data_IF_373171714001
#
_entry.id   IF_373171714001
#
_cell.length_a   1.000
_cell.length_b   1.000
_cell.length_c   1.000
_cell.angle_alpha   90.00
_cell.angle_beta   90.00
_cell.angle_gamma   90.00
#
_symmetry.space_group_name_H-M   'P 1'
#
loop_
_entity.id
_entity.type
_entity.pdbx_description
1 polymer ?
#
# COMPACT_ATOMS: atom_id res chain seq x y z
N UNK A 1 -6.90 14.69 70.42
CA UNK A 1 -6.40 13.29 69.75
C UNK A 1 -7.52 13.37 68.72
N UNK A 2 -8.49 12.76 68.96
CA UNK A 2 -9.64 12.21 67.84
C UNK A 2 -9.64 13.26 66.62
N UNK A 3 -9.98 14.49 67.46
CA UNK A 3 -10.58 15.58 66.68
C UNK A 3 -9.46 16.14 65.63
N UNK A 4 -8.26 16.29 66.62
CA UNK A 4 -6.92 16.75 65.66
C UNK A 4 -6.91 16.07 64.62
N UNK A 5 -6.44 14.52 64.65
CA UNK A 5 -6.58 13.74 63.64
C UNK A 5 -7.15 13.88 62.46
N UNK A 6 -8.61 14.54 62.66
CA UNK A 6 -9.58 14.24 61.64
C UNK A 6 -9.70 15.55 61.16
N UNK A 7 -9.50 16.71 61.76
CA UNK A 7 -8.54 18.43 61.21
C UNK A 7 -7.65 18.25 60.28
N UNK A 8 -6.37 17.26 60.62
CA UNK A 8 -5.45 16.87 59.76
C UNK A 8 -5.71 16.17 58.38
N UNK A 9 -6.78 14.80 58.57
CA UNK A 9 -7.50 14.35 57.65
C UNK A 9 -7.54 15.31 56.47
N UNK A 10 -8.61 16.25 57.15
CA UNK A 10 -9.31 17.01 56.28
C UNK A 10 -8.42 18.46 55.04
N UNK A 11 -8.15 18.71 55.83
CA UNK A 11 -6.43 19.34 55.65
C UNK A 11 -6.05 19.31 54.65
N UNK A 12 -5.43 18.00 54.94
CA UNK A 12 -4.62 17.10 53.78
C UNK A 12 -5.24 16.98 52.62
N UNK A 13 -6.75 16.16 52.96
CA UNK A 13 -7.51 16.60 51.69
C UNK A 13 -8.03 17.27 50.92
N UNK A 14 -8.17 18.40 51.88
CA UNK A 14 -8.53 20.11 50.67
C UNK A 14 -6.91 20.63 49.83
N UNK A 15 -6.08 19.78 50.30
CA UNK A 15 -4.47 20.26 49.81
C UNK A 15 -4.53 19.76 48.88
N UNK A 16 -4.72 18.14 48.72
CA UNK A 16 -4.58 17.09 47.66
C UNK A 16 -5.86 17.49 46.74
N UNK A 17 -7.39 17.97 46.65
CA UNK A 17 -7.92 18.86 45.54
C UNK A 17 -7.88 19.95 45.02
N UNK A 18 -7.62 20.62 45.52
CA UNK A 18 -6.22 21.76 45.01
C UNK A 18 -5.20 21.44 44.17
N UNK A 19 -4.75 20.71 44.83
CA UNK A 19 -3.41 19.95 44.09
C UNK A 19 -3.85 19.41 42.46
N UNK A 20 -5.17 18.46 42.51
CA UNK A 20 -5.48 18.06 41.80
C UNK A 20 -6.02 19.03 40.16
N UNK A 21 -6.54 19.77 41.04
CA UNK A 21 -7.71 20.85 39.98
C UNK A 21 -6.70 21.51 39.28
N UNK A 22 -5.26 22.40 39.97
CA UNK A 22 -4.42 22.53 39.08
C UNK A 22 -3.74 21.56 38.86
N UNK A 23 -3.54 20.24 38.80
CA UNK A 23 -2.92 19.83 37.20
C UNK A 23 -3.70 19.62 36.20
N UNK A 24 -5.38 19.38 36.53
CA UNK A 24 -6.32 19.33 35.02
C UNK A 24 -6.17 20.70 34.80
N UNK A 25 -6.49 21.43 35.21
CA UNK A 25 -5.94 23.10 34.35
C UNK A 25 -4.34 22.58 33.96
N UNK A 26 -3.76 22.15 34.59
CA UNK A 26 -2.29 22.96 33.69
C UNK A 26 -2.32 21.73 32.17
N UNK A 27 -2.99 20.55 32.46
CA UNK A 27 -3.44 19.40 31.26
C UNK A 27 -3.75 19.73 30.31
N UNK A 28 -5.24 21.09 30.32
CA UNK A 28 -6.34 21.87 29.77
C UNK A 28 -5.71 22.65 29.16
N UNK A 29 -4.62 23.02 29.74
CA UNK A 29 -3.82 24.48 29.35
C UNK A 29 -3.00 23.85 28.29
N UNK A 30 -2.47 22.97 28.43
CA UNK A 30 -1.13 22.43 27.44
C UNK A 30 -2.11 22.12 26.37
N UNK A 31 -3.08 21.31 26.38
CA UNK A 31 -3.96 20.46 25.29
C UNK A 31 -4.33 21.75 24.14
N UNK A 32 -5.27 22.72 25.20
CA UNK A 32 -5.54 23.77 24.17
C UNK A 32 -4.10 24.49 23.33
N UNK A 33 -3.06 24.57 23.66
CA UNK A 33 -1.87 24.95 23.01
C UNK A 33 -1.19 23.95 21.86
N UNK A 34 -1.51 22.87 22.37
CA UNK A 34 -1.63 21.30 21.15
C UNK A 34 -2.62 21.38 19.73
N UNK A 35 -4.05 21.73 20.52
CA UNK A 35 -4.83 22.14 19.60
C UNK A 35 -4.64 23.66 18.77
N UNK A 36 -4.71 24.30 19.46
CA UNK A 36 -4.18 25.52 18.33
C UNK A 36 -2.94 25.35 17.18
N UNK A 37 -2.06 24.90 18.02
CA UNK A 37 -0.38 24.67 17.02
C UNK A 37 -1.04 23.63 15.92
N UNK A 38 -1.40 22.13 15.92
CA UNK A 38 -2.06 21.25 15.17
C UNK A 38 -3.37 22.06 14.16
N UNK A 39 -4.03 23.19 14.55
CA UNK A 39 -4.67 23.78 13.88
C UNK A 39 -3.72 24.36 12.86
N UNK A 40 -2.69 24.96 13.35
CA UNK A 40 -1.94 26.50 12.61
C UNK A 40 -1.32 25.39 11.63
N UNK A 41 -0.67 24.34 11.87
CA UNK A 41 0.24 23.13 11.11
C UNK A 41 -1.11 22.95 9.55
N UNK A 42 -2.17 22.37 10.55
CA UNK A 42 -3.20 22.34 8.96
C UNK A 42 -3.76 23.34 8.13
N UNK A 43 -3.59 25.11 8.61
CA UNK A 43 -3.69 25.67 7.63
C UNK A 43 -2.39 26.27 7.18
N UNK A 44 -1.32 26.57 7.37
CA UNK A 44 -0.07 25.81 6.40
C UNK A 44 -0.11 24.78 5.70
N UNK A 45 -0.30 23.61 6.18
CA UNK A 45 -0.12 22.76 5.30
C UNK A 45 -1.45 23.00 3.83
N UNK A 46 -2.31 23.35 4.26
CA UNK A 46 -3.57 24.05 3.49
C UNK A 46 -3.39 25.04 2.40
N UNK A 47 -2.86 25.78 2.59
CA UNK A 47 -2.10 26.81 2.12
C UNK A 47 -1.01 26.62 0.95
N UNK A 48 -0.01 25.23 1.50
CA UNK A 48 0.91 24.63 0.64
C UNK A 48 0.25 23.72 -0.37
N UNK A 49 -1.34 23.07 0.26
CA UNK A 49 -1.79 21.95 -0.64
C UNK A 49 -2.27 22.51 -2.12
N UNK A 50 -2.33 23.95 -2.29
CA UNK A 50 -3.31 24.51 -2.88
C UNK A 50 -2.24 24.77 -3.70
N UNK A 51 -1.38 25.65 -3.45
CA UNK A 51 0.20 25.76 -4.16
C UNK A 51 0.76 24.29 -5.16
N UNK A 52 0.54 23.29 -4.27
CA UNK A 52 0.84 22.24 -4.56
C UNK A 52 0.01 20.85 -6.01
N UNK A 53 -1.20 21.34 -5.57
CA UNK A 53 -2.97 21.03 -6.59
C UNK A 53 -2.33 22.34 -7.90
N UNK A 54 -1.97 23.12 -7.42
CA UNK A 54 -1.62 23.69 -8.86
C UNK A 54 -0.30 23.06 -9.29
N UNK A 55 0.19 22.63 -8.71
CA UNK A 55 1.51 22.21 -9.50
C UNK A 55 1.71 20.81 -9.79
N UNK A 56 0.77 20.01 -9.15
CA UNK A 56 0.42 18.84 -9.70
C UNK A 56 -0.46 18.90 -10.94
N UNK A 57 -1.24 20.12 -11.20
CA UNK A 57 -2.28 20.14 -12.67
C UNK A 57 -1.11 21.09 -13.55
N UNK A 58 -0.52 21.50 -13.25
CA UNK A 58 0.70 22.10 -14.28
C UNK A 58 1.12 20.80 -14.98
N UNK A 59 1.77 20.01 -14.27
CA UNK A 59 2.85 18.58 -14.36
C UNK A 59 1.77 17.63 -15.24
N UNK A 60 0.67 17.34 -14.83
CA UNK A 60 -0.26 17.08 -15.70
C UNK A 60 -1.05 17.01 -16.57
N UNK A 61 -0.79 18.52 -17.03
CA UNK A 61 -1.34 19.53 -18.12
C UNK A 61 -0.34 19.45 -19.39
N UNK A 62 0.76 19.66 -18.67
CA UNK A 62 2.27 19.38 -19.94
C UNK A 62 2.35 18.32 -20.14
N UNK A 63 1.92 17.13 -19.20
CA UNK A 63 2.10 15.63 -19.87
C UNK A 63 1.12 15.10 -20.59
N UNK A 64 -0.18 15.70 -20.42
CA UNK A 64 -1.67 15.52 -21.26
C UNK A 64 -0.98 16.50 -22.53
N UNK A 65 -0.66 17.61 -22.93
CA UNK A 65 0.11 18.26 -23.81
C UNK A 65 1.34 17.60 -24.85
N UNK A 66 1.97 16.83 -24.06
CA UNK A 66 2.99 16.24 -24.85
C UNK A 66 2.17 14.69 -25.67
N UNK A 67 1.45 14.02 -24.75
CA UNK A 67 1.32 12.78 -25.09
C UNK A 67 -0.18 13.19 -26.44
N UNK A 68 -0.73 14.20 -26.44
CA UNK A 68 -1.78 14.60 -27.41
C UNK A 68 -0.55 15.01 -28.81
N UNK A 69 0.29 15.92 -28.32
CA UNK A 69 1.11 16.10 -29.41
C UNK A 69 1.70 14.76 -30.14
N UNK A 70 2.16 13.97 -29.07
CA UNK A 70 3.07 12.44 -30.13
C UNK A 70 1.29 11.95 -30.67
N UNK A 71 0.38 11.80 -29.83
CA UNK A 71 -0.36 11.35 -30.79
C UNK A 71 -1.05 11.56 -32.13
N UNK A 72 -1.45 12.85 -32.06
CA UNK A 72 -0.94 13.96 -33.57
C UNK A 72 -0.07 13.72 -34.38
N UNK A 73 1.18 13.67 -33.96
CA UNK A 73 2.37 13.07 -34.97
C UNK A 73 1.97 11.77 -35.22
N UNK A 74 1.96 11.00 -34.66
CA UNK A 74 1.34 9.42 -34.97
C UNK A 74 0.45 9.44 -36.07
N UNK A 75 -0.54 10.43 -35.79
CA UNK A 75 -2.11 10.61 -36.70
C UNK A 75 -1.29 11.04 -38.05
N UNK A 76 -0.78 11.61 -38.00
CA UNK A 76 -0.46 12.35 -39.46
C UNK A 76 0.81 11.49 -40.31
N UNK A 77 1.66 10.72 -39.43
CA UNK A 77 2.72 9.44 -40.07
C UNK A 77 1.35 8.43 -40.84
N UNK A 78 0.19 8.18 -40.22
CA UNK A 78 -0.13 6.95 -40.29
C UNK A 78 -1.06 7.58 -41.63
N UNK A 79 -1.72 9.00 -41.73
CA UNK A 79 -2.38 9.47 -42.41
C UNK A 79 -1.44 9.64 -43.82
N UNK A 80 -0.22 10.01 -43.82
CA UNK A 80 1.00 10.14 -44.77
C UNK A 80 0.75 8.38 -45.78
N UNK A 81 1.32 7.51 -44.40
CA UNK A 81 1.07 6.60 -45.35
C UNK A 81 0.36 5.80 -45.78
N UNK A 82 -1.20 5.84 -45.14
CA UNK A 82 -2.34 5.39 -46.37
C UNK A 82 -2.51 6.35 -47.21
N UNK A 83 -1.96 7.83 -47.58
CA UNK A 83 -2.51 8.43 -48.86
C UNK A 83 -0.94 7.57 -49.87
N UNK A 84 0.18 7.40 -49.14
CA UNK A 84 1.00 6.81 -50.07
C UNK A 84 1.01 5.78 -50.36
N UNK A 85 0.43 4.50 -49.34
CA UNK A 85 -0.42 3.61 -50.23
C UNK A 85 -1.35 3.71 -50.84
N UNK A 86 -2.54 4.73 -50.92
CA UNK A 86 -3.47 4.62 -51.72
C UNK A 86 -2.92 5.16 -53.29
N UNK A 87 -2.02 5.89 -53.20
CA UNK A 87 -1.59 6.46 -54.44
C UNK A 87 -0.80 5.42 -55.13
N UNK A 88 0.21 3.94 -54.33
CA UNK A 88 0.56 2.90 -55.30
C UNK A 88 -0.31 2.07 -55.25
N UNK A 89 -1.24 1.96 -54.82
CA UNK A 89 -2.48 1.15 -55.37
C UNK A 89 -3.43 1.71 -56.36
N UNK A 90 -3.57 3.06 -56.56
CA UNK A 90 -3.72 3.74 -58.00
C UNK A 90 -3.31 3.77 -59.10
N UNK A 91 -1.92 3.64 -58.74
CA UNK A 91 -0.84 3.68 -59.64
C UNK A 91 -0.81 2.01 -60.36
N UNK A 92 -0.67 1.13 -59.47
CA UNK A 92 -1.31 0.13 -59.69
C UNK A 92 -2.12 -0.68 -60.63
N UNK A 93 -3.38 -0.22 -59.91
CA UNK A 93 -4.98 0.15 -60.47
C UNK A 93 -4.57 0.65 -62.19
N UNK A 94 -3.88 1.23 -62.45
CA UNK A 94 -3.77 2.20 -63.80
C UNK A 94 -2.79 1.44 -64.40
N UNK A 95 -1.62 1.02 -63.69
CA UNK A 95 -1.01 -0.25 -64.88
C UNK A 95 -1.46 -1.31 -65.14
N UNK A 96 -2.31 -1.81 -64.07
CA UNK A 96 -3.38 -3.19 -64.21
C UNK A 96 -4.26 -2.42 -65.03
N UNK A 97 -5.08 -1.80 -65.14
CA UNK A 97 -5.83 -1.27 -66.13
C UNK A 97 -5.04 -1.55 -67.79
N UNK A 98 -4.03 -0.52 -67.64
CA UNK A 98 -3.28 -1.01 -69.01
C UNK A 98 -2.94 -2.01 -69.53
N UNK A 99 -2.44 -2.82 -68.21
CA UNK A 99 -2.31 -4.57 -68.68
C UNK A 99 -3.70 -5.33 -69.25
N UNK A 100 -4.54 -4.67 -68.25
CA UNK A 100 -5.52 -5.63 -68.57
C UNK A 100 -6.53 -4.86 -70.02
N UNK A 101 -6.20 -3.55 -70.39
CA UNK A 101 -6.72 -3.18 -71.63
C UNK A 101 -6.20 -3.88 -72.85
N UNK A 102 -4.93 -3.99 -72.60
CA UNK A 102 -3.89 -5.04 -73.37
C UNK A 102 -4.18 -6.83 -73.28
N UNK A 103 -4.85 -7.04 -72.29
CA UNK A 103 -5.28 -8.57 -72.17
C UNK A 103 -6.38 -8.53 -72.36
N UNK A 104 -7.57 -7.64 -72.12
CA UNK A 104 -8.92 -7.33 -73.24
C UNK A 104 -9.20 -7.37 -73.69
N UNK A 105 -8.36 -6.34 -74.77
CA UNK A 105 -8.61 -6.88 -76.19
C UNK A 105 -7.84 -8.41 -76.90
N UNK A 106 -7.45 -8.79 -75.82
CA UNK A 106 -6.49 -10.70 -76.17
C UNK A 106 -7.95 -11.65 -75.31
N UNK A 107 -8.27 -10.89 -74.99
CA UNK A 107 -9.99 -12.00 -74.04
C UNK A 107 -11.31 -11.41 -74.45
N UNK A 108 -11.44 -10.23 -74.61
CA UNK A 108 -13.15 -10.07 -75.72
C UNK A 108 -12.61 -11.12 -76.88
N UNK A 109 -11.75 -11.80 -77.27
CA UNK A 109 -11.90 -13.03 -77.90
C UNK A 109 -12.30 -14.46 -77.30
N UNK A 110 -12.20 -14.50 -75.88
CA UNK A 110 -12.82 -15.36 -74.97
C UNK A 110 -13.24 -14.92 -73.62
N UNK A 111 -14.64 -14.59 -73.99
CA UNK A 111 -15.68 -15.10 -73.30
C UNK A 111 -15.81 -14.84 -71.94
N UNK A 112 -16.44 -13.58 -71.10
CA UNK A 112 -18.25 -14.21 -70.83
C UNK A 112 -18.17 -15.09 -69.75
N UNK A 113 -18.41 -14.39 -68.52
CA UNK A 113 -19.62 -15.49 -67.63
C UNK A 113 -19.10 -15.35 -66.17
N UNK A 114 -19.44 -14.51 -65.37
CA UNK A 114 -20.10 -14.61 -63.83
C UNK A 114 -19.36 -15.09 -62.57
N UNK A 115 -18.92 -13.91 -61.95
CA UNK A 115 -19.52 -13.80 -60.61
C UNK A 115 -20.01 -14.52 -59.17
N UNK A 116 -18.62 -14.19 -58.14
CA UNK A 116 -19.15 -14.04 -56.81
C UNK A 116 -20.54 -13.84 -55.65
N UNK A 117 -20.30 -14.29 -54.81
CA UNK A 117 -21.14 -14.27 -53.28
C UNK A 117 -20.20 -13.81 -51.98
N UNK A 118 -21.21 -13.27 -51.41
CA UNK A 118 -20.70 -11.77 -49.98
C UNK A 118 -21.65 -13.15 -48.65
N UNK A 119 -20.92 -12.60 -47.91
CA UNK A 119 -21.41 -13.00 -46.14
C UNK A 119 -21.32 -11.92 -45.22
N UNK A 120 -22.31 -11.71 -44.35
CA UNK A 120 -21.95 -10.32 -43.04
C UNK A 120 -22.72 -11.29 -42.00
N UNK A 121 -22.37 -10.70 -40.89
CA UNK A 121 -22.65 -10.84 -39.18
C UNK A 121 -22.45 -10.21 -38.66
N UNK A 122 -23.42 -9.89 -37.52
CA UNK A 122 -23.63 -8.46 -36.92
C UNK A 122 -23.30 -8.75 -35.67
N UNK A 123 -22.13 -8.02 -35.08
CA UNK A 123 -22.65 -8.02 -33.35
C UNK A 123 -22.94 -7.29 -32.50
N UNK A 124 -22.90 -7.41 -31.36
CA UNK A 124 -23.18 -6.59 -30.45
C UNK A 124 -22.92 -6.93 -28.78
N UNK A 125 -22.51 -5.79 -28.29
CA UNK A 125 -21.46 -5.36 -26.87
C UNK A 125 -22.94 -4.92 -25.49
N UNK A 126 -22.76 -5.09 -24.56
CA UNK A 126 -23.12 -4.65 -23.13
C UNK A 126 -22.58 -5.08 -22.17
N UNK A 127 -22.12 -3.51 -21.93
CA UNK A 127 -21.22 -3.17 -20.50
C UNK A 127 -22.04 -3.05 -19.16
N UNK A 128 -22.18 -3.76 -17.89
CA UNK A 128 -22.36 -3.31 -16.98
C UNK A 128 -21.29 -3.69 -15.76
N UNK A 129 -21.11 -2.39 -14.85
CA UNK A 129 -20.01 -2.58 -14.25
C UNK A 129 -20.00 -3.03 -12.78
N UNK A 130 -20.76 -4.63 -12.54
CA UNK A 130 -20.40 -5.66 -11.87
C UNK A 130 -19.84 -6.63 -12.93
N UNK A 131 -18.33 -6.91 -12.32
CA UNK A 131 -17.69 -7.68 -12.78
C UNK A 131 -18.47 -8.95 -13.41
N UNK A 132 -19.15 -9.35 -14.38
CA UNK A 132 -19.98 -10.10 -14.61
C UNK A 132 -18.88 -11.80 -14.33
N UNK A 133 -19.99 -12.41 -13.02
CA UNK A 133 -19.60 -13.61 -12.44
C UNK A 133 -18.32 -13.47 -11.56
N UNK A 134 -18.25 -12.58 -10.91
CA UNK A 134 -17.55 -12.43 -10.16
C UNK A 134 -18.01 -12.11 -8.83
N UNK A 135 -17.63 -13.14 -8.03
CA UNK A 135 -18.04 -13.01 -6.20
C UNK A 135 -17.24 -12.34 -5.37
N UNK A 136 -18.02 -11.52 -4.74
CA UNK A 136 -16.83 -10.62 -3.42
C UNK A 136 -17.12 -10.99 -2.29
N UNK A 137 -16.18 -11.47 -1.54
CA UNK A 137 -16.48 -12.10 0.10
C UNK A 137 -15.49 -10.92 0.81
N UNK A 138 -16.45 -9.58 1.23
CA UNK A 138 -15.51 -8.95 2.35
C UNK A 138 -16.83 -8.20 3.38
N UNK A 139 -16.08 -8.32 4.83
CA UNK A 139 -16.82 -6.83 5.51
C UNK A 139 -16.90 -5.72 4.47
N UNK A 140 -18.57 -5.50 4.42
CA UNK A 140 -18.96 -3.89 4.40
C UNK A 140 -18.09 -3.04 4.79
N UNK A 141 -17.29 -2.94 6.22
CA UNK A 141 -17.14 -1.79 6.90
C UNK A 141 -15.23 -1.73 6.65
N UNK A 142 -14.84 -3.06 5.96
CA UNK A 142 -13.30 -3.27 5.19
C UNK A 142 -13.55 -2.59 3.48
N UNK A 143 -14.68 -2.69 2.53
CA UNK A 143 -14.76 -2.53 1.86
C UNK A 143 -14.70 -1.07 2.12
N UNK A 144 -15.29 -0.34 2.98
CA UNK A 144 -15.23 1.08 3.21
C UNK A 144 -14.18 1.86 3.18
N UNK A 145 -13.67 0.92 3.86
CA UNK A 145 -12.01 1.80 4.63
C UNK A 145 -11.04 1.73 3.43
N UNK A 146 -10.99 0.37 2.39
CA UNK A 146 -10.45 0.22 1.71
C UNK A 146 -10.52 1.88 0.29
N UNK A 147 -11.68 1.73 0.34
CA UNK A 147 -12.41 2.43 -0.76
C UNK A 147 -11.99 4.14 -0.16
N UNK A 148 -12.73 4.24 1.22
CA UNK A 148 -11.57 5.52 1.35
C UNK A 148 -10.14 5.69 1.35
N UNK A 149 -9.36 5.12 1.56
CA UNK A 149 -8.00 4.81 1.40
C UNK A 149 -7.36 5.15 0.06
N UNK A 150 -8.16 4.40 -0.96
CA UNK A 150 -8.12 4.70 -2.31
C UNK A 150 -8.34 5.71 -2.82
N UNK A 151 -9.27 5.86 -2.87
CA UNK A 151 -9.78 7.60 -2.81
C UNK A 151 -8.72 8.85 -2.15
N UNK A 152 -7.99 8.44 -1.22
CA UNK A 152 -6.97 9.79 -0.44
C UNK A 152 -5.69 9.32 -0.97
N UNK A 153 -5.06 8.05 -2.06
CA UNK A 153 -4.23 7.86 -2.40
C UNK A 153 -4.34 8.59 -3.56
N UNK A 154 -5.37 8.19 -4.75
CA UNK A 154 -5.66 8.63 -6.22
C UNK A 154 -5.81 10.53 -6.24
N UNK A 155 -5.76 10.97 -5.03
CA UNK A 155 -5.03 12.64 -5.14
C UNK A 155 -4.41 13.17 -5.65
N UNK A 156 -2.84 12.00 -4.94
CA UNK A 156 -1.75 12.25 -5.67
C UNK A 156 -1.26 11.47 -6.85
N UNK A 157 -0.99 12.45 -8.69
CA UNK A 157 -1.39 11.12 -9.41
C UNK A 157 -0.06 10.29 -9.40
N UNK A 158 0.06 9.25 -10.20
CA UNK A 158 1.03 7.99 -10.02
C UNK A 158 2.13 8.63 -11.29
N UNK A 159 1.98 9.07 -11.92
CA UNK A 159 2.95 10.20 -12.60
C UNK A 159 4.07 10.97 -12.10
N UNK A 160 3.81 11.54 -10.70
CA UNK A 160 4.33 12.35 -10.19
C UNK A 160 5.79 12.20 -10.03
N UNK A 161 6.70 10.96 -9.88
CA UNK A 161 7.91 10.77 -10.64
C UNK A 161 8.92 10.67 -11.93
N UNK A 162 7.41 11.61 -12.40
CA UNK A 162 7.92 12.34 -13.79
C UNK A 162 8.89 13.85 -13.88
N UNK A 163 8.46 14.22 -12.67
CA UNK A 163 8.91 15.43 -11.55
C UNK A 163 10.56 15.19 -11.26
N UNK A 164 11.31 15.93 -12.02
CA UNK A 164 12.48 15.85 -11.79
C UNK A 164 13.06 16.10 -9.97
N UNK A 165 11.77 16.96 -9.43
CA UNK A 165 11.85 17.08 -8.19
C UNK A 165 11.85 16.14 -7.17
N UNK A 166 10.44 15.78 -7.58
CA UNK A 166 9.93 14.72 -6.23
C UNK A 166 10.34 13.54 -6.84
N UNK A 167 11.17 12.96 -8.18
CA UNK A 167 12.10 11.64 -8.27
C UNK A 167 13.54 11.83 -7.25
N UNK A 168 14.01 13.02 -7.67
CA UNK A 168 15.00 13.47 -6.16
C UNK A 168 14.68 13.05 -5.03
N UNK A 169 13.78 13.76 -4.40
CA UNK A 169 13.25 12.95 -2.97
C UNK A 169 12.50 11.84 -3.03
N UNK A 170 12.23 11.29 -4.09
CA UNK A 170 11.62 10.11 -4.25
C UNK A 170 12.80 9.19 -3.91
N UNK A 171 14.08 9.32 -4.46
CA UNK A 171 15.46 8.85 -4.55
C UNK A 171 15.93 9.28 -2.91
N UNK A 172 15.59 10.16 -2.64
CA UNK A 172 16.28 10.32 -0.95
C UNK A 172 15.79 8.87 0.16
N UNK A 173 14.30 9.12 -0.04
CA UNK A 173 13.57 8.27 0.79
C UNK A 173 14.19 7.17 0.63
N UNK A 174 14.26 6.52 -0.69
CA UNK A 174 14.72 5.61 -1.09
C UNK A 174 16.37 4.72 -1.15
N UNK A 175 17.15 6.15 -0.45
CA UNK A 175 18.52 5.43 -0.01
C UNK A 175 18.22 5.43 1.57
N UNK A 176 17.36 6.39 2.17
CA UNK A 176 17.30 6.05 3.45
C UNK A 176 16.99 4.28 3.93
N UNK A 177 15.70 4.15 3.22
CA UNK A 177 14.90 3.06 3.57
C UNK A 177 15.89 1.44 2.81
N UNK A 178 16.36 1.82 1.89
CA UNK A 178 18.02 0.93 1.39
C UNK A 178 18.64 0.83 2.28
N UNK A 179 19.27 1.57 2.88
CA UNK A 179 19.71 1.35 3.98
C UNK A 179 19.61 0.56 5.61
N UNK A 180 18.54 0.20 5.76
CA UNK A 180 17.66 -0.06 6.79
C UNK A 180 18.21 -1.78 7.01
N UNK A 181 18.61 -1.60 8.32
CA UNK A 181 19.16 -2.73 8.31
C UNK A 181 18.83 -3.70 9.75
N UNK A 182 18.32 -4.49 10.22
CA UNK A 182 17.86 -4.99 11.27
C UNK A 182 18.05 -5.18 12.87
N UNK A 183 18.57 -3.65 13.22
CA UNK A 183 19.37 -3.14 14.18
C UNK A 183 18.50 -1.85 14.71
N UNK A 184 18.68 -1.62 16.31
CA UNK A 184 17.90 -0.35 17.07
C UNK A 184 18.04 0.62 16.45
N UNK A 185 19.58 1.04 16.68
CA UNK A 185 20.63 2.22 16.17
C UNK A 185 19.82 2.53 14.50
N UNK A 186 19.75 1.47 13.02
CA UNK A 186 19.12 1.68 12.19
C UNK A 186 18.14 2.18 12.13
N UNK A 187 17.26 1.58 12.60
CA UNK A 187 15.69 1.62 12.50
C UNK A 187 15.51 3.03 13.29
N UNK A 188 16.11 3.74 14.24
CA UNK A 188 15.95 4.58 14.96
C UNK A 188 16.62 6.28 14.16
N UNK A 189 17.69 5.93 13.67
CA UNK A 189 18.41 6.75 12.88
C UNK A 189 17.31 6.55 10.94
N UNK A 190 16.79 5.74 10.79
CA UNK A 190 16.15 5.98 9.61
C UNK A 190 15.19 6.95 9.48
N UNK A 191 13.85 6.15 10.57
CA UNK A 191 12.69 6.69 11.47
C UNK A 191 12.79 8.45 11.24
N UNK A 192 14.06 8.84 12.16
CA UNK A 192 14.58 9.88 12.02
C UNK A 192 14.88 11.12 11.02
N UNK A 193 15.18 10.52 10.49
CA UNK A 193 15.48 10.82 9.09
C UNK A 193 14.16 11.17 8.19
N UNK A 194 13.52 10.12 8.05
CA UNK A 194 11.71 10.05 7.11
C UNK A 194 11.14 10.77 7.98
N UNK A 195 11.18 11.11 8.98
CA UNK A 195 10.15 12.05 10.13
C UNK A 195 10.87 13.67 9.81
N UNK A 196 11.85 13.73 9.67
CA UNK A 196 12.52 15.18 8.47
C UNK A 196 12.05 15.06 7.62
N UNK A 197 12.17 14.13 6.74
CA UNK A 197 11.78 14.31 5.65
C UNK A 197 10.58 15.04 5.54
N UNK A 198 9.55 14.11 6.13
CA UNK A 198 8.13 14.11 5.82
C UNK A 198 7.67 15.66 6.40
N UNK A 199 8.05 16.00 7.55
CA UNK A 199 8.01 17.10 8.00
C UNK A 199 9.14 18.33 7.49
N UNK A 200 10.03 18.44 6.30
CA UNK A 200 10.42 19.30 5.13
C UNK A 200 9.50 20.48 4.43
N UNK A 201 9.86 20.87 4.59
CA UNK A 201 9.21 21.91 3.22
C UNK A 201 9.79 22.04 2.13
N UNK A 202 10.26 21.00 1.87
CA UNK A 202 11.41 20.58 0.13
C UNK A 202 9.90 19.71 -0.49
N UNK A 203 9.08 19.23 -0.01
CA UNK A 203 7.79 18.39 -0.79
C UNK A 203 6.98 18.36 0.39
N UNK A 204 5.43 18.67 -0.62
CA UNK A 204 4.50 18.54 -0.62
C UNK A 204 4.09 17.27 0.36
N UNK A 205 3.24 17.87 1.65
CA UNK A 205 3.05 16.74 2.95
C UNK A 205 2.56 15.45 2.25
N UNK A 206 1.50 15.55 1.52
CA UNK A 206 0.48 14.49 0.62
C UNK A 206 1.71 13.49 -0.13
N UNK A 207 2.29 14.44 -1.11
CA UNK A 207 2.76 13.63 -2.02
C UNK A 207 4.17 13.06 -1.27
N UNK A 208 4.42 13.80 -0.02
CA UNK A 208 6.05 13.19 0.53
C UNK A 208 5.60 11.16 1.16
N UNK A 209 4.09 11.82 1.93
CA UNK A 209 3.64 10.50 2.37
C UNK A 209 3.39 9.61 1.52
N UNK A 210 2.73 10.08 0.22
CA UNK A 210 2.31 8.83 -0.74
C UNK A 210 4.05 8.26 -1.24
N UNK A 211 5.17 8.84 -1.85
CA UNK A 211 6.26 8.60 -1.73
C UNK A 211 7.22 7.53 -0.87
N UNK A 212 6.85 8.23 0.27
CA UNK A 212 7.21 6.90 1.46
C UNK A 212 6.80 5.77 2.11
N UNK A 213 5.17 6.28 1.02
CA UNK A 213 4.26 4.54 1.23
C UNK A 213 4.48 3.57 0.31
N UNK A 214 4.74 4.11 -0.92
CA UNK A 214 5.52 3.83 -2.00
C UNK A 214 7.01 3.01 -1.93
N UNK A 215 7.92 3.82 -1.62
CA UNK A 215 9.30 3.18 -1.44
C UNK A 215 9.39 2.57 0.07
N UNK A 216 8.24 2.18 0.97
CA UNK A 216 8.52 1.24 1.63
C UNK A 216 7.91 -0.11 1.45
N UNK A 217 6.87 0.23 0.63
CA UNK A 217 6.17 -1.40 -0.02
C UNK A 217 7.34 -2.06 -1.20
N UNK A 218 7.91 -0.84 -1.50
CA UNK A 218 8.76 -1.50 -2.78
C UNK A 218 9.66 -2.55 -2.29
N UNK A 219 10.34 -1.91 -1.35
CA UNK A 219 11.21 -3.22 -0.26
C UNK A 219 11.06 -4.48 -0.77
N UNK A 220 9.59 -5.12 -0.92
CA UNK A 220 8.84 -6.21 -1.36
C UNK A 220 9.75 -6.85 -2.66
N UNK A 221 9.50 -5.96 -3.40
CA UNK A 221 10.31 -6.25 -5.07
C UNK A 221 11.94 -5.86 -5.33
N UNK A 222 11.87 -5.39 -4.13
CA UNK A 222 13.62 -4.82 -4.40
C UNK A 222 14.90 -6.03 -3.78
N UNK A 223 14.21 -6.68 -2.81
CA UNK A 223 14.72 -7.79 -1.74
C UNK A 223 14.48 -8.69 -2.32
N UNK A 224 15.72 -9.96 -2.24
CA UNK A 224 15.08 -11.36 -1.61
C UNK A 224 14.18 -11.79 -0.33
N UNK A 225 13.36 -11.88 -1.33
CA UNK A 225 11.56 -12.27 0.25
C UNK A 225 11.87 -14.00 0.48
N UNK A 226 11.88 -14.52 -0.05
CA UNK A 226 12.52 -15.71 0.11
C UNK A 226 13.91 -16.27 0.89
N UNK A 227 14.85 -15.11 1.28
CA UNK A 227 15.91 -15.49 1.95
C UNK A 227 15.54 -15.62 3.60
N UNK A 228 16.08 -16.03 4.60
CA UNK A 228 15.47 -15.73 5.95
C UNK A 228 16.00 -14.52 6.67
N UNK A 229 16.78 -13.65 5.94
CA UNK A 229 17.61 -12.22 6.26
C UNK A 229 15.54 -11.36 5.97
N UNK A 230 14.73 -12.10 4.91
CA UNK A 230 13.86 -10.76 4.80
C UNK A 230 12.61 -10.78 6.21
N UNK A 231 12.97 -11.84 6.99
CA UNK A 231 11.94 -11.30 8.18
C UNK A 231 12.40 -10.57 8.95
N UNK A 232 13.67 -10.75 9.96
CA UNK A 232 13.79 -9.66 10.31
C UNK A 232 14.02 -8.07 9.71
N UNK A 233 14.74 -8.46 8.32
CA UNK A 233 14.51 -6.67 7.60
C UNK A 233 12.72 -6.25 7.86
N UNK A 234 11.68 -7.08 7.67
CA UNK A 234 10.52 -6.85 7.96
C UNK A 234 10.21 -6.63 8.78
N UNK A 235 10.38 -6.70 10.16
CA UNK A 235 10.22 -6.16 11.32
C UNK A 235 10.80 -4.71 11.64
N UNK A 236 12.15 -4.56 11.23
CA UNK A 236 12.95 -2.88 10.97
C UNK A 236 11.86 -2.42 10.25
N UNK A 237 11.27 -2.52 8.75
CA UNK A 237 10.50 -1.55 8.01
C UNK A 237 9.37 -1.26 9.20
N UNK A 238 8.89 -2.37 9.54
CA UNK A 238 7.18 -1.95 10.39
C UNK A 238 7.68 -1.34 11.53
N UNK A 239 8.78 -1.37 12.22
CA UNK A 239 8.94 0.04 13.04
C UNK A 239 9.41 1.11 12.77
N UNK A 240 10.13 1.06 11.97
CA UNK A 240 9.81 2.69 11.02
C UNK A 240 9.41 2.99 10.36
N UNK A 241 7.74 2.23 9.52
CA UNK A 241 6.33 2.43 9.66
C UNK A 241 5.76 2.83 10.96
N UNK A 242 5.46 2.28 12.27
CA UNK A 242 5.30 2.54 12.94
C UNK A 242 5.91 4.21 13.71
N UNK A 243 6.99 4.36 13.62
CA UNK A 243 7.70 5.13 14.60
C UNK A 243 7.08 6.32 13.46
N UNK A 244 7.44 6.39 12.19
CA UNK A 244 7.00 7.41 11.31
C UNK A 244 5.65 7.76 11.64
N UNK A 245 4.56 7.11 11.62
CA UNK A 245 3.23 7.06 11.43
C UNK A 245 2.84 8.02 12.78
N UNK A 246 3.51 7.36 13.69
CA UNK A 246 3.39 8.30 15.13
C UNK A 246 3.59 9.61 14.87
N UNK A 247 4.57 9.95 14.31
CA UNK A 247 4.91 11.29 14.67
C UNK A 247 4.07 12.42 13.30
N UNK A 248 3.73 11.37 12.15
CA UNK A 248 3.24 11.90 11.25
C UNK A 248 1.62 10.80 10.72
N UNK A 249 0.80 10.91 11.35
CA UNK A 249 -0.24 10.25 11.34
C UNK A 249 -1.13 10.05 9.80
N UNK A 250 -0.95 10.89 9.30
CA UNK A 250 -1.55 11.02 7.88
C UNK A 250 -0.69 10.01 6.95
N UNK A 251 0.88 9.19 6.89
CA UNK A 251 1.48 8.65 6.35
C UNK A 251 0.69 7.31 6.48
N UNK A 252 -0.17 7.03 7.97
CA UNK A 252 -0.85 5.69 8.08
C UNK A 252 -1.75 5.24 6.79
N UNK A 253 -2.45 6.33 6.46
CA UNK A 253 -3.70 5.86 5.34
C UNK A 253 -2.84 6.25 4.27
N UNK A 254 -1.72 6.40 4.34
CA UNK A 254 -0.91 6.03 2.72
C UNK A 254 -0.41 4.75 2.47
N UNK A 255 0.37 4.56 3.49
CA UNK A 255 0.86 2.73 3.86
C UNK A 255 -0.71 1.59 3.86
N UNK A 256 -1.34 2.40 3.96
CA UNK A 256 -2.65 1.25 4.03
C UNK A 256 -3.04 0.91 2.87
N UNK A 257 -3.35 2.46 2.05
CA UNK A 257 -3.69 2.09 0.79
C UNK A 257 -2.66 1.22 -0.39
N UNK A 258 -1.61 1.81 -0.12
CA UNK A 258 -0.67 0.70 -0.59
C UNK A 258 -0.45 -0.23 -0.37
N UNK A 259 -0.78 -1.32 0.72
CA UNK A 259 -1.20 -2.32 1.12
C UNK A 259 -2.26 -3.17 0.17
N UNK A 260 -2.94 -2.51 0.43
CA UNK A 260 -4.55 -2.78 0.12
C UNK A 260 -4.27 -3.00 -1.40
N UNK A 261 -3.19 -1.74 -2.05
CA UNK A 261 -3.60 -1.89 -3.73
C UNK A 261 -2.52 -3.06 -3.88
N UNK A 262 -1.55 -3.61 -3.58
CA UNK A 262 -0.48 -4.54 -4.00
C UNK A 262 -1.04 -5.79 -3.11
N UNK A 263 -1.89 -6.03 -2.49
CA UNK A 263 -2.14 -7.03 -1.58
C UNK A 263 -3.42 -7.23 -1.14
N UNK A 264 -4.24 -7.70 -2.08
CA UNK A 264 -5.48 -7.93 -1.39
C UNK A 264 -6.25 -8.31 0.24
N UNK A 265 -5.36 -9.01 0.22
CA UNK A 265 -5.70 -10.06 1.83
C UNK A 265 -5.45 -9.26 2.83
N UNK A 266 -4.50 -8.34 2.84
CA UNK A 266 -4.46 -6.74 3.68
C UNK A 266 -5.93 -6.07 4.05
N UNK A 267 -7.21 -6.41 3.48
CA UNK A 267 -8.51 -5.76 3.29
C UNK A 267 -9.32 -6.79 3.66
N UNK A 268 -8.72 -7.97 4.40
CA UNK A 268 -9.52 -9.30 4.44
C UNK A 268 -10.60 -9.82 3.55
N UNK A 269 -10.55 -9.64 2.10
CA UNK A 269 -11.41 -9.90 1.06
C UNK A 269 -10.87 -11.04 0.27
N UNK A 270 -11.83 -11.50 -0.27
CA UNK A 270 -11.53 -12.30 -1.15
C UNK A 270 -12.57 -12.62 -2.57
N UNK A 271 -11.64 -12.67 -3.92
CA UNK A 271 -12.67 -12.80 -4.75
C UNK A 271 -12.69 -13.74 -5.39
N UNK A 272 -13.89 -14.38 -5.60
CA UNK A 272 -14.23 -15.94 -6.49
C UNK A 272 -14.74 -15.61 -7.91
N UNK A 273 -14.07 -16.05 -8.79
CA UNK A 273 -14.85 -16.34 -10.26
C UNK A 273 -15.75 -17.67 -9.95
N UNK A 274 -16.96 -16.92 -10.04
CA UNK A 274 -18.05 -18.16 -10.25
C UNK A 274 -18.16 -19.00 -11.59
N UNK A 275 -17.76 -19.17 -12.38
CA UNK A 275 -17.42 -19.56 -14.12
C UNK A 275 -15.89 -19.71 -15.01
N UNK A 276 -15.55 -20.14 -15.27
CA UNK A 276 -14.59 -20.39 -16.26
C UNK A 276 -14.13 -18.98 -17.01
N UNK A 277 -15.13 -18.11 -18.03
CA UNK A 277 -15.11 -17.24 -18.91
C UNK A 277 -14.79 -16.05 -17.55
N UNK A 278 -15.12 -15.72 -16.43
CA UNK A 278 -15.02 -15.05 -15.24
C UNK A 278 -13.25 -14.89 -14.91
N UNK A 279 -12.63 -16.67 -15.18
CA UNK A 279 -11.91 -16.36 -14.25
C UNK A 279 -10.64 -16.44 -16.29
N UNK A 280 -10.60 -14.77 -16.45
CA UNK A 280 -9.26 -14.56 -17.10
C UNK A 280 -8.63 -13.84 -16.93
N UNK A 281 -7.60 -13.23 -17.74
CA UNK A 281 -7.13 -12.02 -17.15
C UNK A 281 -6.71 -10.84 -16.22
N UNK A 282 -8.05 -10.78 -16.53
CA UNK A 282 -9.08 -9.40 -15.83
C UNK A 282 -8.97 -9.67 -14.54
N UNK A 283 -9.22 -10.93 -14.26
CA UNK A 283 -9.54 -11.58 -13.03
C UNK A 283 -8.00 -11.85 -12.12
N UNK A 284 -7.32 -12.39 -12.97
CA UNK A 284 -5.95 -12.51 -12.04
C UNK A 284 -5.01 -11.22 -11.75
N UNK A 285 -5.26 -9.82 -12.63
CA UNK A 285 -5.13 -8.80 -12.34
C UNK A 285 -5.62 -8.40 -10.73
N UNK A 286 -6.84 -8.17 -11.24
CA UNK A 286 -7.60 -7.85 -10.04
C UNK A 286 -7.68 -8.14 -8.60
N UNK A 287 -6.79 -9.90 -8.70
CA UNK A 287 -6.51 -10.53 -7.48
C UNK A 287 -5.18 -10.39 -7.48
N UNK A 288 -4.07 -9.89 -7.83
CA UNK A 288 -2.56 -8.91 -8.03
C UNK A 288 -1.75 -9.75 -8.37
N UNK A 289 -2.07 -11.12 -9.59
CA UNK A 289 -1.10 -11.20 -10.22
C UNK A 289 -0.50 -10.06 -11.17
N UNK A 290 0.95 -10.11 -11.34
CA UNK A 290 1.87 -9.38 -12.39
C UNK A 290 1.64 -9.98 -13.56
N UNK A 291 1.89 -8.94 -14.68
CA UNK A 291 1.84 -9.18 -16.29
C UNK A 291 3.48 -9.37 -16.17
N UNK A 292 4.33 -10.01 -16.72
CA UNK A 292 5.84 -10.11 -17.42
C UNK A 292 6.13 -10.55 -18.21
N UNK A 293 6.49 -9.32 -18.99
CA UNK A 293 7.03 -9.78 -20.63
C UNK A 293 6.21 -10.55 -21.09
N UNK A 294 5.24 -10.42 -21.32
CA UNK A 294 4.04 -10.52 -22.38
C UNK A 294 3.51 -12.05 -22.16
N UNK A 295 3.75 -12.66 -20.87
CA UNK A 295 3.50 -13.62 -20.29
C UNK A 295 2.92 -13.54 -18.53
N UNK A 296 2.13 -14.21 -18.54
CA UNK A 296 1.11 -14.13 -16.68
C UNK A 296 2.28 -15.02 -15.43
N UNK A 297 2.29 -13.78 -14.58
CA UNK A 297 3.13 -14.25 -13.83
C UNK A 297 2.97 -15.72 -12.89
N UNK A 298 4.39 -16.88 -12.92
CA UNK A 298 3.61 -17.83 -12.15
C UNK A 298 3.13 -17.83 -10.73
N UNK A 299 2.08 -19.11 -10.56
CA UNK A 299 1.57 -18.94 -9.76
C UNK A 299 2.60 -18.66 -8.58
N UNK A 300 3.58 -19.33 -8.42
CA UNK A 300 4.69 -19.39 -7.09
C UNK A 300 5.35 -18.23 -6.56
N UNK A 301 5.16 -17.40 -8.01
CA UNK A 301 6.01 -16.12 -8.08
C UNK A 301 4.84 -15.18 -7.46
N UNK A 302 3.69 -15.23 -7.70
CA UNK A 302 2.81 -14.44 -7.26
C UNK A 302 2.33 -14.99 -5.97
N UNK A 303 2.40 -16.31 -5.31
CA UNK A 303 2.23 -16.91 -3.85
C UNK A 303 3.55 -16.35 -3.02
N UNK A 304 4.45 -15.98 -3.58
CA UNK A 304 6.32 -15.36 -2.92
C UNK A 304 5.52 -13.85 -2.72
N UNK A 305 5.34 -12.95 -3.17
CA UNK A 305 4.88 -11.61 -3.53
C UNK A 305 3.99 -11.69 -2.42
N UNK A 306 2.84 -12.20 -2.02
CA UNK A 306 1.79 -12.52 -0.90
C UNK A 306 2.12 -12.45 0.51
N UNK A 307 2.99 -13.83 0.21
CA UNK A 307 3.78 -13.85 1.67
C UNK A 307 4.50 -12.89 2.02
N UNK A 308 5.21 -12.39 0.93
CA UNK A 308 6.27 -11.25 1.29
C UNK A 308 5.31 -10.17 1.69
N UNK A 309 4.38 -9.41 1.15
CA UNK A 309 3.44 -8.44 1.91
C UNK A 309 2.59 -8.44 3.05
N UNK A 310 2.39 -9.98 2.79
CA UNK A 310 1.40 -10.23 4.33
C UNK A 310 2.43 -10.48 5.97
N UNK A 311 3.46 -10.43 5.17
CA UNK A 311 4.79 -10.13 6.46
C UNK A 311 5.25 -9.40 6.76
N UNK A 312 4.92 -8.11 5.73
CA UNK A 312 5.56 -6.54 5.59
C UNK A 312 4.41 -5.87 6.28
N UNK A 313 3.38 -6.49 6.43
CA UNK A 313 1.72 -6.02 6.86
C UNK A 313 2.06 -6.37 8.17
N UNK A 314 1.92 -7.73 8.55
CA UNK A 314 2.05 -8.12 9.86
C UNK A 314 3.03 -7.56 10.79
N UNK A 315 3.84 -7.26 10.50
CA UNK A 315 5.24 -6.40 11.09
C UNK A 315 4.83 -5.08 11.45
N UNK A 316 4.38 -4.43 10.27
CA UNK A 316 4.06 -2.97 10.67
C UNK A 316 2.75 -2.63 11.82
N UNK A 317 1.71 -3.88 12.00
CA UNK A 317 0.68 -4.02 13.24
C UNK A 317 1.27 -4.60 14.00
N UNK A 318 2.53 -4.98 13.94
CA UNK A 318 3.11 -6.17 15.57
C UNK A 318 1.70 -7.23 15.54
N UNK A 319 1.19 -7.22 14.72
CA UNK A 319 0.71 -8.53 14.91
C UNK A 319 1.11 -9.97 14.59
N UNK A 320 1.31 -11.06 15.07
CA UNK A 320 1.93 -12.31 14.89
C UNK A 320 1.16 -13.21 16.13
N UNK A 321 1.67 -14.73 15.65
CA UNK A 321 0.79 -15.32 16.53
C UNK A 321 0.87 -15.61 18.15
N UNK A 322 2.13 -14.84 17.95
CA UNK A 322 2.88 -14.56 19.22
C UNK A 322 1.76 -13.89 20.43
N UNK A 323 2.03 -12.51 19.38
CA UNK A 323 1.50 -10.96 20.20
C UNK A 323 -0.28 -11.58 20.27
N UNK A 324 -0.95 -12.56 19.37
CA UNK A 324 -2.49 -12.49 19.44
C UNK A 324 -2.45 -13.65 21.06
N UNK A 325 -1.50 -14.22 21.02
CA UNK A 325 -1.76 -15.42 21.83
C UNK A 325 -1.51 -14.81 23.58
N UNK A 326 -0.53 -13.73 23.90
CA UNK A 326 -0.11 -12.97 24.69
C UNK A 326 -0.95 -11.96 24.84
N UNK A 327 -1.76 -11.11 24.20
CA UNK A 327 -3.45 -10.56 24.59
C UNK A 327 -4.61 -10.84 24.79
N UNK A 328 -4.87 -12.08 24.10
CA UNK A 328 -6.02 -12.47 23.78
C UNK A 328 -6.48 -14.13 24.55
N UNK A 329 -5.09 -15.04 24.71
CA UNK A 329 -4.84 -16.16 25.45
C UNK A 329 -5.95 -16.99 24.85
N UNK A 330 -6.84 -17.56 25.61
CA UNK A 330 -8.09 -18.04 25.66
C UNK A 330 -9.02 -18.25 24.12
N UNK A 331 -9.06 -16.80 24.11
CA UNK A 331 -10.02 -16.29 22.54
C UNK A 331 -8.98 -16.83 21.50
N UNK A 332 -7.97 -16.59 21.39
CA UNK A 332 -6.89 -16.52 20.10
C UNK A 332 -7.13 -18.35 19.46
N UNK A 333 -6.93 -18.94 20.74
CA UNK A 333 -7.03 -20.62 20.90
C UNK A 333 -8.11 -21.19 20.19
N UNK A 334 -9.27 -20.52 20.31
CA UNK A 334 -10.11 -21.27 19.77
C UNK A 334 -10.31 -20.49 18.58
N UNK A 335 -9.81 -19.71 17.95
CA UNK A 335 -9.69 -19.61 16.32
C UNK A 335 -8.66 -20.41 16.15
N UNK A 336 -7.41 -20.88 16.46
CA UNK A 336 -6.96 -21.98 15.75
C UNK A 336 -7.36 -23.48 16.28
N UNK A 337 -7.93 -23.71 16.61
CA UNK A 337 -9.02 -24.68 17.35
C UNK A 337 -9.85 -24.17 15.90
N UNK A 338 -10.51 -24.04 15.37
CA UNK A 338 -11.69 -23.61 14.53
C UNK A 338 -10.66 -23.86 12.98
N UNK A 339 -9.16 -22.99 13.29
CA UNK A 339 -8.49 -23.83 11.90
C UNK A 339 -7.91 -25.31 12.00
N UNK A 340 -7.32 -25.42 13.02
CA UNK A 340 -7.50 -26.73 12.75
C UNK A 340 -8.05 -28.23 12.78
N UNK A 341 -9.44 -27.99 13.66
CA UNK A 341 -10.33 -28.86 13.33
C UNK A 341 -11.30 -28.99 12.25
N UNK A 342 -11.74 -27.34 11.19
CA UNK A 342 -12.49 -27.42 10.14
C UNK A 342 -11.84 -26.93 9.08
N UNK A 343 -10.83 -26.28 9.31
CA UNK A 343 -10.43 -25.33 7.71
C UNK A 343 -9.00 -26.64 7.30
N UNK A 344 -8.43 -26.93 8.04
CA UNK A 344 -7.28 -27.83 7.64
C UNK A 344 -7.81 -29.12 6.98
N UNK A 345 -8.50 -29.89 7.57
CA UNK A 345 -9.26 -30.88 7.14
C UNK A 345 -9.99 -30.80 5.65
N UNK A 346 -11.14 -29.61 5.50
CA UNK A 346 -11.29 -29.17 4.19
C UNK A 346 -10.40 -28.95 3.30
N UNK A 347 -9.39 -28.09 3.35
CA UNK A 347 -8.19 -27.93 2.69
C UNK A 347 -7.72 -29.73 2.16
N UNK A 348 -7.45 -30.52 2.69
CA UNK A 348 -6.73 -31.51 2.19
C UNK A 348 -8.07 -32.28 1.42
N UNK A 349 -9.01 -31.88 1.59
CA UNK A 349 -9.90 -32.52 0.52
C UNK A 349 -9.99 -32.22 -0.68
N UNK A 350 -9.46 -31.11 -1.10
CA UNK A 350 -9.24 -30.31 -2.30
C UNK A 350 -7.92 -30.50 -3.41
N UNK A 351 -7.19 -31.43 -2.59
CA UNK A 351 -6.19 -32.10 -3.45
C UNK A 351 -4.77 -31.19 -4.53
N UNK A 352 -4.84 -30.84 -3.82
CA UNK A 352 -3.24 -30.24 -4.94
C UNK A 352 -2.06 -29.75 -4.64
N UNK A 353 -0.74 -30.23 -5.04
CA UNK A 353 0.44 -30.29 -3.99
C UNK A 353 1.09 -28.94 -3.59
N UNK A 354 0.57 -28.05 -3.99
CA UNK A 354 1.00 -26.29 -3.75
C UNK A 354 0.37 -26.16 -2.40
N UNK A 355 -0.55 -26.72 -2.51
CA UNK A 355 -1.35 -26.50 -1.33
C UNK A 355 -1.18 -27.56 0.13
N UNK A 356 -0.34 -28.44 -0.38
CA UNK A 356 -0.14 -29.88 0.42
C UNK A 356 1.01 -29.22 1.14
N UNK A 357 1.80 -28.42 0.72
CA UNK A 357 3.29 -27.94 1.59
C UNK A 357 2.98 -27.17 2.17
N UNK A 358 1.60 -25.58 1.79
CA UNK A 358 1.34 -24.98 3.09
C UNK A 358 0.66 -25.34 4.10
N UNK A 359 -0.39 -26.36 3.83
CA UNK A 359 -1.15 -27.22 4.77
C UNK A 359 -0.41 -27.82 5.40
N UNK A 360 0.64 -28.64 5.14
CA UNK A 360 1.71 -29.16 6.06
C UNK A 360 2.19 -27.95 6.63
N UNK A 361 2.85 -26.94 6.17
CA UNK A 361 3.28 -26.26 7.00
C UNK A 361 2.25 -25.44 8.02
N UNK A 362 1.41 -25.26 7.74
CA UNK A 362 0.16 -24.54 9.03
C UNK A 362 -0.18 -25.77 10.25
N UNK A 363 0.02 -26.39 9.34
CA UNK A 363 -0.35 -28.09 10.45
C UNK A 363 1.06 -28.10 11.72
N UNK A 364 2.00 -28.17 10.92
CA UNK A 364 3.24 -28.26 11.71
C UNK A 364 3.41 -26.58 13.43
N UNK A 365 2.97 -25.66 12.07
CA UNK A 365 2.61 -24.20 13.29
C UNK A 365 1.32 -24.45 14.46
N UNK A 366 0.97 -25.24 13.96
CA UNK A 366 -0.37 -25.27 15.30
C UNK A 366 -0.10 -26.58 16.11
N UNK A 367 0.69 -27.86 15.44
CA UNK A 367 1.18 -28.81 16.02
C UNK A 367 1.94 -28.54 17.33
N UNK A 368 3.56 -27.73 16.89
CA UNK A 368 4.19 -27.36 17.18
C UNK A 368 4.42 -26.19 17.84
N UNK A 369 3.21 -25.46 17.91
CA UNK A 369 3.00 -24.40 18.33
C UNK A 369 3.88 -23.30 18.31
N UNK A 370 4.55 -23.11 17.53
CA UNK A 370 5.22 -21.91 17.04
C UNK A 370 4.52 -20.58 17.38
N UNK A 371 3.49 -20.05 17.82
CA UNK A 371 2.41 -19.42 18.29
C UNK A 371 3.53 -18.83 19.59
N UNK A 372 3.78 -19.77 20.23
CA UNK A 372 4.21 -19.48 21.50
C UNK A 372 5.58 -19.18 21.34
N UNK A 373 6.33 -19.13 20.72
CA UNK A 373 8.07 -18.54 19.98
C UNK A 373 7.84 -16.69 20.05
N UNK A 374 9.00 -16.32 20.25
CA UNK A 374 8.88 -14.74 19.79
C UNK A 374 9.41 -14.69 18.21
N UNK A 375 8.65 -13.75 17.37
CA UNK A 375 9.32 -14.01 16.22
C UNK A 375 10.80 -13.68 16.26
N UNK A 376 11.73 -13.93 15.27
CA UNK A 376 13.04 -13.25 14.94
C UNK A 376 12.82 -12.23 14.25
N UNK A 377 13.22 -11.11 14.79
CA UNK A 377 13.45 -9.45 14.46
C UNK A 377 12.17 -9.13 15.71
N UNK A 378 12.16 -9.42 16.34
CA UNK A 378 10.70 -8.63 17.61
C UNK A 378 11.86 -8.32 18.94
N UNK A 379 12.85 -8.82 19.24
CA UNK A 379 13.75 -8.18 19.75
C UNK A 379 14.39 -7.05 19.84
N UNK A 380 13.95 -6.41 18.50
CA UNK A 380 13.88 -4.80 18.35
C UNK A 380 12.80 -3.97 19.08
N UNK A 381 11.92 -4.73 19.45
CA UNK A 381 10.34 -3.97 20.10
C UNK A 381 10.82 -3.54 21.30
N UNK A 382 11.11 -4.85 21.96
CA UNK A 382 11.49 -4.63 23.56
C UNK A 382 12.66 -3.12 23.78
N UNK A 383 13.28 -3.06 22.70
CA UNK A 383 14.98 -2.26 23.16
C UNK A 383 14.17 -0.83 23.12
N UNK A 384 13.29 -0.83 22.16
CA UNK A 384 12.65 0.46 21.45
C UNK A 384 11.58 1.06 22.11
N UNK A 385 10.88 0.11 22.34
CA UNK A 385 9.41 0.38 23.27
C UNK A 385 10.05 1.16 25.16
N UNK A 386 11.24 -0.14 25.24
CA UNK A 386 11.16 0.27 26.45
C UNK A 386 12.16 1.84 26.37
N UNK A 387 12.50 1.96 25.92
CA UNK A 387 13.42 3.59 25.67
C UNK A 387 12.69 4.51 25.42
N UNK A 388 11.84 4.41 24.77
CA UNK A 388 10.66 5.53 24.09
C UNK A 388 9.87 5.83 25.45
N UNK A 389 9.52 4.42 26.36
CA UNK A 389 8.86 5.07 27.72
C UNK A 389 9.39 5.69 28.58
N UNK A 390 10.82 5.50 28.41
CA UNK A 390 12.44 5.90 29.49
C UNK A 390 12.49 7.09 29.49
N UNK A 391 12.45 7.79 27.82
CA UNK A 391 12.79 9.52 27.38
C UNK A 391 11.59 10.05 27.57
N UNK A 392 9.91 9.58 27.82
CA UNK A 392 9.36 10.52 28.28
C UNK A 392 9.24 10.89 29.80
N UNK A 393 9.69 9.95 30.50
CA UNK A 393 9.64 9.97 32.00
C UNK A 393 11.13 10.83 32.13
N UNK A 394 11.97 10.63 31.48
CA UNK A 394 13.03 11.80 32.10
C UNK A 394 13.02 13.06 31.42
N UNK A 395 11.85 13.12 30.38
CA UNK A 395 11.31 15.07 30.17
C UNK A 395 10.42 15.12 31.40
N UNK A 396 9.82 14.09 31.66
CA UNK A 396 8.44 14.80 33.09
C UNK A 396 9.29 15.06 33.89
N UNK A 397 10.91 14.73 34.57
CA UNK A 397 11.36 14.95 35.57
C UNK A 397 12.27 16.23 35.38
N UNK A 398 12.55 15.93 34.07
CA UNK A 398 13.53 17.43 33.56
C UNK A 398 12.71 18.55 33.88
N UNK A 399 11.08 18.68 33.96
CA UNK A 399 10.28 19.87 33.91
C UNK A 399 9.44 19.78 35.13
N UNK A 400 9.66 18.94 36.13
CA UNK A 400 9.59 18.66 37.29
C UNK A 400 11.04 19.09 38.20
N UNK A 401 11.03 20.56 38.64
CA UNK A 401 12.89 21.07 38.99
C UNK A 401 12.29 20.72 40.10
N UNK A 402 12.07 19.35 41.12
CA UNK A 402 12.33 19.57 42.83
C UNK A 402 12.76 18.49 42.91
N UNK A 403 14.30 18.62 43.44
CA UNK A 403 15.48 18.09 44.26
C UNK A 403 14.61 16.76 45.31
N UNK A 404 15.07 15.62 44.93
CA UNK A 404 15.13 14.33 45.92
C UNK A 404 15.00 14.83 47.27
N UNK A 405 14.27 14.74 48.29
CA UNK A 405 14.58 14.97 49.42
C UNK A 405 15.29 13.70 50.09
N UNK A 406 16.26 13.81 50.55
CA UNK A 406 17.21 12.76 51.35
C UNK A 406 16.66 12.65 52.64
N UNK A 407 15.86 11.31 52.41
CA UNK A 407 15.82 11.08 53.88
C UNK A 407 17.12 10.25 54.51
N UNK A 408 17.48 10.59 55.51
CA UNK A 408 17.97 10.11 56.45
C UNK A 408 17.21 9.91 57.30
N UNK A 409 17.20 8.67 58.01
CA UNK A 409 17.14 8.28 59.61
C UNK A 409 17.36 6.70 59.56
#
# INVERSE_FOLDING_TARGET
MMFDLQEEVRSKLSSLEVCHQNEIQRTVSAFARLQKYAESRKEVDRRLDVQFHRKIAEVLDKHLSLVQRDHEQKSQIVERRIRDDAAVEEAKKKDQSMKEEKVNQERTRKEAENSVLHATTVNSIGVKSELPGIKVFADSIALEAESRRRALHDQVPSNIHLSKEYSQYSRQIGKSIGKLTPTTDSVKARASELIKALDGQDCPHLIACRLFADKMISIVKTRNTKDKTFGPLAFACGYVMLLVTNQVPDAMDYLLAEFHKVCMYTVPKHLHALNAQARNSDYYRLIGYQEEDEKSQSTESYLVNVVAYVKLYAAMIQMAGFALYKKYGSQFMKILDVISRRFIPALKEQGVKVQAEAISSLQNYLDDKVYLEEPEGRYLAQHLLSQVFIEDDQHRTATSGRAPVSWRE
#
